data_IF_447496467698
#
_entry.id   IF_447496467698
#
_cell.length_a   1.000
_cell.length_b   1.000
_cell.length_c   1.000
_cell.angle_alpha   90.00
_cell.angle_beta   90.00
_cell.angle_gamma   90.00
#
_symmetry.space_group_name_H-M   'P 1'
#
loop_
_entity.id
_entity.type
_entity.pdbx_description
1 polymer ?
#
# COMPACT_ATOMS: atom_id res chain seq x y z
N UNK A 1 14.80 21.90 -1.61
CA UNK A 1 14.56 20.79 -3.07
C UNK A 1 14.42 19.65 -3.27
N UNK A 2 12.68 19.27 -3.58
CA UNK A 2 12.68 18.09 -2.87
C UNK A 2 13.10 17.48 -4.77
N UNK A 3 13.89 15.97 -4.11
CA UNK A 3 14.56 15.50 -5.27
C UNK A 3 13.21 14.59 -5.85
N UNK A 4 12.97 15.12 -6.90
CA UNK A 4 12.38 13.81 -7.86
C UNK A 4 12.96 12.83 -8.22
N UNK A 5 12.64 11.68 -7.37
CA UNK A 5 13.16 10.41 -7.30
C UNK A 5 12.17 9.75 -9.15
N UNK A 6 13.32 9.74 -9.72
CA UNK A 6 12.13 8.48 -11.33
C UNK A 6 12.44 7.35 -10.25
N UNK A 7 11.65 6.67 -10.87
CA UNK A 7 11.19 4.90 -10.67
C UNK A 7 12.50 4.12 -10.80
N UNK A 8 13.33 4.60 -11.72
CA UNK A 8 14.75 3.72 -12.06
C UNK A 8 15.68 3.74 -10.36
N UNK A 9 15.56 4.91 -9.28
CA UNK A 9 16.30 5.03 -8.47
C UNK A 9 15.82 4.33 -7.10
N UNK A 10 14.53 3.27 -7.03
CA UNK A 10 14.32 3.08 -5.80
C UNK A 10 15.08 1.61 -5.64
N UNK A 11 16.16 1.46 -4.89
CA UNK A 11 16.79 0.32 -4.51
C UNK A 11 15.99 -0.98 -4.25
N UNK A 12 16.48 -1.55 -4.84
CA UNK A 12 15.77 -3.18 -4.68
C UNK A 12 15.55 -3.45 -3.00
N UNK A 13 14.58 -4.36 -2.94
CA UNK A 13 14.46 -5.00 -1.54
C UNK A 13 14.39 -6.21 -1.67
N UNK A 14 14.45 -7.18 -2.66
CA UNK A 14 14.63 -8.30 -2.91
C UNK A 14 15.09 -9.32 -1.89
N UNK A 15 16.28 -8.86 -1.86
CA UNK A 15 17.18 -9.57 -1.05
C UNK A 15 17.20 -9.51 0.31
N UNK A 16 16.67 -8.19 0.77
CA UNK A 16 16.67 -7.80 1.83
C UNK A 16 15.03 -8.10 3.03
N UNK A 17 14.11 -8.81 2.28
CA UNK A 17 13.15 -9.53 2.94
C UNK A 17 13.19 -10.90 2.43
N UNK A 18 12.16 -11.27 3.28
CA UNK A 18 11.78 -13.18 2.80
C UNK A 18 11.25 -12.78 1.34
N UNK A 19 11.17 -14.23 0.95
CA UNK A 19 11.15 -14.64 -0.12
C UNK A 19 9.13 -14.31 -0.25
N UNK A 20 8.34 -14.78 0.56
CA UNK A 20 7.12 -14.44 0.79
C UNK A 20 6.56 -13.36 0.76
N UNK A 21 7.74 -12.05 1.69
CA UNK A 21 6.95 -10.52 1.60
C UNK A 21 7.06 -10.34 0.38
N UNK A 22 8.57 -10.26 -0.54
CA UNK A 22 8.95 -10.02 -1.54
C UNK A 22 7.77 -10.42 -2.64
N UNK A 23 7.38 -11.53 -2.73
CA UNK A 23 5.88 -12.40 -3.47
C UNK A 23 4.46 -11.29 -3.41
N UNK A 24 4.34 -10.71 -2.05
CA UNK A 24 3.21 -9.44 -1.44
C UNK A 24 3.62 -8.76 -1.82
N UNK A 25 4.42 -8.26 -1.74
CA UNK A 25 5.13 -6.60 -2.45
C UNK A 25 5.35 -6.62 -3.71
N UNK A 26 5.26 -7.29 -4.52
CA UNK A 26 5.01 -8.03 -5.90
C UNK A 26 3.62 -7.96 -6.35
N UNK A 27 2.89 -8.69 -5.97
CA UNK A 27 1.42 -8.72 -6.33
C UNK A 27 0.83 -7.35 -5.97
N UNK A 28 1.09 -6.34 -4.63
CA UNK A 28 0.31 -5.74 -3.95
C UNK A 28 1.04 -4.36 -5.26
N UNK A 29 1.86 -4.07 -5.63
CA UNK A 29 2.43 -3.14 -6.74
C UNK A 29 1.92 -3.65 -7.70
N UNK A 30 1.50 -4.73 -8.01
CA UNK A 30 0.51 -5.28 -9.52
C UNK A 30 -0.89 -4.51 -9.55
N UNK A 31 -1.75 -4.92 -8.55
CA UNK A 31 -2.81 -3.79 -7.77
C UNK A 31 -2.83 -2.74 -8.04
N UNK A 32 -1.80 -1.88 -7.14
CA UNK A 32 -1.52 -0.39 -7.75
C UNK A 32 -1.70 0.05 -9.05
N UNK A 33 -1.03 -0.92 -9.70
CA UNK A 33 -0.46 -0.45 -11.22
C UNK A 33 -2.15 -1.03 -11.96
N UNK A 34 -2.80 -1.85 -11.74
CA UNK A 34 -3.65 -2.54 -12.01
C UNK A 34 -4.91 -1.01 -12.17
N UNK A 35 -5.05 -0.80 -10.48
CA UNK A 35 -6.27 0.19 -10.31
C UNK A 35 -5.74 1.46 -10.92
N UNK A 36 -4.30 1.68 -10.55
CA UNK A 36 -4.27 3.21 -11.91
C UNK A 36 -4.65 3.21 -13.18
N UNK A 37 -4.19 2.06 -14.23
CA UNK A 37 -4.46 1.43 -15.64
C UNK A 37 -6.10 1.52 -15.61
N UNK A 38 -6.73 1.15 -14.65
CA UNK A 38 -8.19 1.13 -14.98
C UNK A 38 -9.16 2.58 -14.44
N UNK A 39 -8.11 3.12 -13.77
CA UNK A 39 -8.68 4.75 -13.46
C UNK A 39 -9.59 5.03 -12.31
N UNK A 40 -9.13 4.36 -11.02
CA UNK A 40 -9.90 4.24 -10.16
C UNK A 40 -9.32 4.38 -9.06
N UNK A 41 -7.97 4.91 -8.98
CA UNK A 41 -7.14 5.83 -8.22
C UNK A 41 -7.74 7.28 -8.24
N UNK A 42 -7.35 8.30 -7.06
CA UNK A 42 -7.81 9.70 -7.24
C UNK A 42 -6.23 10.32 -6.02
N UNK A 43 -5.67 10.99 -7.18
CA UNK A 43 -4.36 11.24 -6.70
C UNK A 43 -3.56 10.23 -6.35
N UNK A 44 -3.48 11.22 -4.74
CA UNK A 44 -2.31 10.40 -3.67
C UNK A 44 -3.70 10.06 -2.47
N UNK A 45 -4.29 9.94 -2.56
CA UNK A 45 -5.16 9.71 -1.20
C UNK A 45 -6.11 8.35 -1.28
N UNK A 46 -5.86 7.61 -2.29
CA UNK A 46 -6.40 6.17 -2.28
C UNK A 46 -5.28 5.19 -1.72
N UNK A 47 -5.40 3.81 -1.39
CA UNK A 47 -5.07 2.93 -0.63
C UNK A 47 -5.22 1.72 -0.37
N UNK A 48 -4.25 0.94 -0.80
CA UNK A 48 -4.61 -0.46 -0.60
C UNK A 48 -3.65 -1.02 0.16
N UNK A 49 -3.78 -2.33 0.89
CA UNK A 49 -3.01 -3.00 1.99
C UNK A 49 -3.14 -4.10 2.10
N UNK A 50 -2.16 -4.86 2.06
CA UNK A 50 -1.78 -6.28 2.70
C UNK A 50 -0.90 -7.08 3.76
N UNK A 51 -1.85 -7.95 4.09
CA UNK A 51 -1.29 -8.63 5.92
C UNK A 51 -0.01 -9.58 5.17
N UNK A 52 1.17 -9.08 6.24
CA UNK A 52 1.69 -9.99 6.19
C UNK A 52 1.98 -11.56 6.97
N UNK A 53 2.42 -12.52 5.91
CA UNK A 53 2.44 -13.61 7.13
C UNK A 53 2.92 -13.73 8.42
N UNK A 54 2.48 -14.04 9.13
CA UNK A 54 3.68 -14.40 10.79
C UNK A 54 2.45 -14.16 12.19
N UNK A 55 2.98 -14.10 13.04
CA UNK A 55 2.13 -14.05 14.50
C UNK A 55 2.17 -12.41 14.57
N UNK A 56 3.24 -11.79 13.76
CA UNK A 56 2.99 -10.18 14.56
C UNK A 56 1.93 -9.43 13.55
N UNK A 57 0.99 -8.38 13.03
CA UNK A 57 0.31 -7.64 12.54
C UNK A 57 0.81 -6.91 12.08
N UNK A 58 1.51 -7.30 11.23
CA UNK A 58 2.47 -6.50 9.78
C UNK A 58 1.69 -6.27 8.74
N UNK A 59 1.78 -5.19 7.85
CA UNK A 59 1.06 -4.68 6.36
C UNK A 59 2.12 -4.10 5.60
N UNK A 60 1.38 -4.18 4.73
CA UNK A 60 2.39 -3.48 2.97
C UNK A 60 1.51 -2.82 2.48
N UNK A 61 1.68 -1.20 2.75
CA UNK A 61 0.66 -0.29 1.70
C UNK A 61 2.17 0.49 1.20
N UNK A 62 0.89 1.38 0.25
CA UNK A 62 1.54 2.24 -0.52
C UNK A 62 2.30 3.30 0.45
N UNK A 63 4.15 3.46 -0.69
CA UNK A 63 4.28 5.19 0.46
C UNK A 63 3.41 6.15 -0.18
N UNK A 64 3.57 7.52 0.68
CA UNK A 64 2.33 8.70 1.11
C UNK A 64 3.36 9.39 -0.20
N UNK A 65 2.58 10.69 -0.62
CA UNK A 65 3.09 11.22 -1.92
C UNK A 65 3.10 10.78 -3.28
N UNK A 66 3.20 9.29 -3.64
CA UNK A 66 3.31 8.91 -4.67
C UNK A 66 1.80 8.34 -5.64
N UNK A 67 1.73 8.40 -6.64
CA UNK A 67 0.49 8.12 -7.35
C UNK A 67 0.88 6.56 -7.40
N UNK A 68 -0.49 5.74 -8.06
CA UNK A 68 -0.87 4.79 -8.12
C UNK A 68 0.03 3.72 -9.17
N UNK A 69 0.32 4.94 -10.01
CA UNK A 69 1.36 4.35 -11.23
C UNK A 69 3.01 4.32 -11.03
N UNK A 70 3.54 4.65 -9.81
CA UNK A 70 4.92 4.97 -9.30
C UNK A 70 4.59 3.77 -7.99
N UNK A 71 3.92 3.14 -7.77
CA UNK A 71 3.77 2.21 -6.81
C UNK A 71 5.08 0.92 -7.62
N UNK A 72 6.13 0.31 -6.69
CA UNK A 72 6.62 -0.56 -7.14
C UNK A 72 6.93 -1.83 -6.05
N UNK A 73 7.53 -2.97 -6.05
CA UNK A 73 7.47 -3.73 -4.71
C UNK A 73 8.39 -3.34 -4.09
N UNK A 74 9.43 -2.40 -4.25
CA UNK A 74 10.78 -1.56 -3.38
C UNK A 74 10.36 -0.55 -2.58
N UNK A 75 9.20 0.07 -3.31
CA UNK A 75 8.72 1.40 -2.51
C UNK A 75 7.60 0.91 -1.54
N UNK A 76 7.03 0.36 -1.61
CA UNK A 76 6.08 -0.03 -0.30
C UNK A 76 6.45 -0.35 0.58
N UNK A 77 5.50 0.39 1.83
CA UNK A 77 6.22 0.32 2.81
C UNK A 77 5.00 -0.60 3.82
N UNK A 78 6.53 -1.26 4.68
CA UNK A 78 6.09 -2.00 6.15
C UNK A 78 5.88 -1.22 7.04
N UNK A 79 4.42 -1.62 7.66
CA UNK A 79 4.05 -0.88 9.12
C UNK A 79 3.04 -1.68 10.09
N UNK A 80 3.26 -1.68 10.77
CA UNK A 80 2.42 -2.26 12.08
C UNK A 80 0.72 -1.77 12.12
N UNK A 81 -0.01 -2.25 13.29
CA UNK A 81 -1.15 -2.28 12.71
C UNK A 81 -1.87 -0.43 13.52
N UNK A 82 -0.84 -0.15 14.08
CA UNK A 82 -0.92 1.23 14.41
C UNK A 82 -0.49 2.62 13.13
N UNK A 83 -0.10 1.94 12.21
CA UNK A 83 0.48 2.73 11.21
C UNK A 83 2.18 2.88 11.37
N UNK A 84 2.73 2.40 11.86
CA UNK A 84 4.29 2.93 12.95
C UNK A 84 4.85 2.31 11.39
N UNK A 85 6.12 3.14 10.67
CA UNK A 85 7.01 2.17 9.63
C UNK A 85 7.63 1.44 10.67
N UNK A 86 8.23 0.57 9.73
CA UNK A 86 9.10 -1.32 10.73
C UNK A 86 10.07 -1.34 10.07
N UNK A 87 10.68 -0.80 8.66
CA UNK A 87 11.19 -0.82 7.80
C UNK A 87 12.44 0.53 7.67
N UNK A 88 13.67 0.25 7.33
CA UNK A 88 14.32 1.77 7.45
C UNK A 88 13.72 2.36 6.09
N UNK A 89 12.19 1.93 5.76
CA UNK A 89 11.65 3.15 4.05
C UNK A 89 12.10 4.32 4.59
N UNK A 90 12.88 5.04 3.26
CA UNK A 90 12.48 6.70 3.42
C UNK A 90 11.06 7.07 3.08
N UNK A 91 10.33 6.21 3.09
CA UNK A 91 8.65 6.68 2.97
C UNK A 91 7.80 6.65 4.11
N UNK A 92 7.28 7.82 4.04
CA UNK A 92 6.14 7.57 5.18
C UNK A 92 4.63 6.85 4.90
N UNK A 93 3.59 6.71 5.26
CA UNK A 93 2.63 6.45 5.37
C UNK A 93 1.05 7.66 5.50
N UNK A 94 0.31 7.47 5.38
CA UNK A 94 -1.03 8.07 5.53
C UNK A 94 -1.53 7.48 6.76
N UNK A 95 -1.07 7.60 8.03
CA UNK A 95 -1.67 7.02 9.18
C UNK A 95 -3.20 6.93 9.13
N UNK A 96 -3.57 8.15 9.27
CA UNK A 96 -5.23 8.43 8.80
C UNK A 96 -6.06 7.39 7.59
N UNK A 97 -5.21 7.88 7.10
CA UNK A 97 -5.96 6.34 5.40
C UNK A 97 -5.67 4.48 6.08
N UNK A 98 -4.31 4.43 6.90
CA UNK A 98 -4.79 3.11 7.45
C UNK A 98 -5.48 2.70 8.52
N UNK A 99 -6.58 3.66 9.16
CA UNK A 99 -7.10 3.44 10.33
C UNK A 99 -8.15 2.38 9.81
N UNK A 100 -8.89 2.56 8.58
CA UNK A 100 -9.67 1.54 8.21
C UNK A 100 -9.24 0.31 7.95
N UNK A 101 -8.00 0.12 7.16
CA UNK A 101 -7.42 -1.12 7.00
C UNK A 101 -7.11 -1.55 8.23
N UNK A 102 -6.66 -1.34 9.14
CA UNK A 102 -6.23 -1.58 10.64
C UNK A 102 -7.29 -2.31 11.01
N UNK A 103 -8.51 -1.73 11.06
CA UNK A 103 -9.50 -2.14 11.82
C UNK A 103 -9.98 -3.54 10.96
N UNK A 104 -10.38 -3.46 9.74
CA UNK A 104 -10.69 -4.62 8.91
C UNK A 104 -9.89 -5.89 9.28
N UNK A 105 -8.47 -5.73 9.07
CA UNK A 105 -7.78 -6.36 9.28
C UNK A 105 -7.66 -7.24 10.50
N UNK A 106 -7.70 -6.23 11.35
CA UNK A 106 -7.62 -7.07 12.91
C UNK A 106 -9.57 -7.41 13.26
N UNK A 107 -10.36 -7.28 12.42
CA UNK A 107 -11.93 -7.80 12.81
C UNK A 107 -11.41 -9.38 11.77
N UNK A 108 -11.10 -9.34 11.07
CA UNK A 108 -11.24 -10.30 9.72
C UNK A 108 -9.67 -11.03 9.18
N UNK A 109 -9.84 -12.40 10.24
CA UNK A 109 -8.35 -12.60 10.09
C UNK A 109 -8.15 -13.50 8.68
N UNK A 110 -9.08 -13.54 8.04
CA UNK A 110 -9.36 -13.93 6.47
C UNK A 110 -8.90 -12.99 5.34
N UNK A 111 -9.46 -11.46 5.69
CA UNK A 111 -8.99 -10.31 4.93
C UNK A 111 -7.86 -9.96 4.61
N UNK A 112 -6.85 -11.23 3.40
CA UNK A 112 -5.40 -10.90 3.59
C UNK A 112 -4.96 -9.42 3.31
N UNK A 113 -6.10 -8.70 2.05
CA UNK A 113 -5.98 -8.00 1.46
C UNK A 113 -7.67 -6.95 1.29
N UNK A 114 -6.81 -5.47 1.58
CA UNK A 114 -8.13 -4.30 1.79
C UNK A 114 -7.83 -3.63 0.65
N UNK A 115 -8.56 -3.23 -0.23
CA UNK A 115 -8.94 -2.08 -1.27
C UNK A 115 -9.77 -1.32 -1.14
N UNK A 116 -9.40 0.21 -1.06
CA UNK A 116 -9.91 1.36 -0.84
C UNK A 116 -9.87 2.47 -1.89
N UNK A 117 -11.07 2.73 -2.94
CA UNK A 117 -11.22 3.31 -4.19
C UNK A 117 -11.70 4.48 -4.20
N UNK A 118 -11.77 5.78 -4.68
CA UNK A 118 -12.41 6.53 -4.61
C UNK A 118 -13.11 6.57 -6.55
N UNK A 119 -13.60 5.81 -6.96
CA UNK A 119 -13.85 5.83 -8.11
C UNK A 119 -15.23 6.54 -7.81
N UNK A 120 -15.42 7.68 -9.23
CA UNK A 120 -16.56 8.40 -9.63
C UNK A 120 -18.03 7.53 -9.30
N UNK A 121 -17.83 6.33 -10.04
CA UNK A 121 -19.30 5.42 -9.55
C UNK A 121 -19.52 4.88 -8.91
N UNK A 122 -18.36 4.14 -7.82
CA UNK A 122 -18.43 4.19 -6.61
C UNK A 122 -19.05 5.37 -5.44
N UNK A 123 -18.76 6.51 -5.30
CA UNK A 123 -19.01 7.26 -4.50
C UNK A 123 -20.43 7.85 -5.13
N UNK A 124 -20.87 8.17 -6.33
CA UNK A 124 -22.06 8.10 -6.58
C UNK A 124 -23.28 7.28 -5.99
N UNK A 125 -23.06 5.78 -6.32
CA UNK A 125 -23.92 5.51 -5.32
C UNK A 125 -23.48 5.14 -4.04
N UNK A 126 -22.73 5.61 -3.04
CA UNK A 126 -22.45 5.59 -1.77
C UNK A 126 -22.90 6.70 -0.93
N UNK A 127 -23.86 7.84 -1.96
CA UNK A 127 -24.02 8.83 -1.57
C UNK A 127 -25.80 8.56 -2.03
N UNK A 128 -26.12 7.79 -2.12
CA UNK A 128 -27.91 7.40 -2.46
C UNK A 128 -28.52 7.64 -1.38
#
# INVERSE_FOLDING_TARGET
MAQVIQLHDVPSLRDKVSEEEWALRVELAAVYRLVARFGWDDGIFTHSSVRLPGRDHHFLINPYGHLFSEVCASNLVKIDVDGNVLDDSPYEVIKAGFVIHSAIHMSRGDAMCVIHTHTNAGMAVSAQ
#
